data_IF_823673598435
#
_entry.id   IF_823673598435
#
_cell.length_a   1.000
_cell.length_b   1.000
_cell.length_c   1.000
_cell.angle_alpha   90.00
_cell.angle_beta   90.00
_cell.angle_gamma   90.00
#
_symmetry.space_group_name_H-M   'P 1'
#
loop_
_entity.id
_entity.type
_entity.pdbx_description
1 polymer ?
#
# COMPACT_ATOMS: atom_id res chain seq x y z
N UNK A 1 -82.82 -32.37 61.35
CA UNK A 1 -82.65 -34.01 61.25
C UNK A 1 -83.17 -34.42 60.03
N UNK A 2 -82.48 -34.47 59.42
CA UNK A 2 -81.75 -35.40 58.73
C UNK A 2 -81.09 -35.10 56.95
N UNK A 3 -80.07 -34.24 56.54
CA UNK A 3 -79.95 -34.34 55.12
C UNK A 3 -80.11 -35.92 54.21
N UNK A 4 -80.85 -36.07 53.54
CA UNK A 4 -80.27 -37.32 52.04
C UNK A 4 -79.12 -37.03 51.67
N UNK A 5 -78.30 -38.14 52.22
CA UNK A 5 -77.20 -38.22 51.31
C UNK A 5 -77.16 -38.81 50.15
N UNK A 6 -77.07 -38.59 48.68
CA UNK A 6 -77.24 -39.01 47.54
C UNK A 6 -75.97 -39.99 47.50
N UNK A 7 -76.22 -41.20 47.13
CA UNK A 7 -75.18 -42.17 46.81
C UNK A 7 -74.70 -42.24 45.43
N UNK A 8 -73.88 -41.34 45.07
CA UNK A 8 -73.12 -41.54 43.48
C UNK A 8 -72.10 -42.77 43.88
N UNK A 9 -71.91 -43.79 43.23
CA UNK A 9 -71.37 -45.21 43.01
C UNK A 9 -70.47 -44.02 42.44
N UNK A 10 -69.40 -44.35 43.16
CA UNK A 10 -67.82 -43.83 42.47
C UNK A 10 -67.36 -45.22 41.39
N UNK A 11 -66.71 -45.29 39.94
CA UNK A 11 -66.68 -45.89 39.15
C UNK A 11 -65.22 -46.15 39.26
N UNK A 12 -64.79 -46.69 40.07
CA UNK A 12 -63.26 -47.06 40.78
C UNK A 12 -62.49 -47.61 39.72
N UNK A 13 -62.76 -48.40 38.62
CA UNK A 13 -62.20 -48.94 37.62
C UNK A 13 -61.62 -47.20 36.78
N UNK A 14 -62.94 -46.64 36.41
CA UNK A 14 -62.48 -44.81 35.54
C UNK A 14 -61.22 -44.16 36.18
N UNK A 15 -61.02 -44.20 37.47
CA UNK A 15 -60.52 -43.24 38.53
C UNK A 15 -59.15 -43.91 38.35
N UNK A 16 -58.78 -45.68 38.55
CA UNK A 16 -57.34 -46.32 38.43
C UNK A 16 -57.16 -46.18 36.40
N UNK A 17 -57.81 -46.65 35.52
CA UNK A 17 -57.49 -46.01 34.15
C UNK A 17 -56.79 -44.65 34.03
N UNK A 18 -57.26 -43.50 34.33
CA UNK A 18 -57.24 -41.90 34.50
C UNK A 18 -56.05 -42.14 35.24
N UNK A 19 -55.79 -42.67 36.25
CA UNK A 19 -54.64 -42.37 37.09
C UNK A 19 -53.68 -42.77 36.36
N UNK A 20 -53.35 -43.94 35.54
CA UNK A 20 -52.39 -44.97 35.02
C UNK A 20 -52.27 -44.30 33.20
N UNK A 21 -53.10 -43.37 33.22
CA UNK A 21 -53.17 -42.65 31.98
C UNK A 21 -52.07 -41.40 32.27
N UNK A 22 -52.54 -40.47 32.81
CA UNK A 22 -51.94 -39.68 33.77
C UNK A 22 -50.37 -40.00 33.72
N UNK A 23 -50.58 -41.08 34.55
CA UNK A 23 -48.85 -41.47 35.42
C UNK A 23 -47.96 -42.09 34.07
N UNK A 24 -48.46 -43.08 32.86
CA UNK A 24 -48.05 -43.01 31.48
C UNK A 24 -47.25 -41.56 30.74
N UNK A 25 -48.43 -40.68 30.87
CA UNK A 25 -48.49 -39.53 30.44
C UNK A 25 -46.86 -38.36 30.94
N UNK A 26 -47.17 -38.71 32.30
CA UNK A 26 -46.25 -38.00 33.31
C UNK A 26 -44.91 -38.84 32.78
N UNK A 27 -44.45 -40.03 32.72
CA UNK A 27 -43.49 -40.55 32.74
C UNK A 27 -43.03 -40.42 31.11
N UNK A 28 -43.37 -40.07 30.25
CA UNK A 28 -43.09 -39.42 28.91
C UNK A 28 -42.43 -38.43 28.80
N UNK A 29 -43.30 -37.70 29.53
CA UNK A 29 -42.90 -36.20 29.60
C UNK A 29 -41.31 -35.72 29.99
N UNK A 30 -41.39 -36.62 31.98
CA UNK A 30 -40.19 -36.74 32.48
C UNK A 30 -39.33 -37.56 31.68
N UNK A 31 -39.54 -38.40 31.26
CA UNK A 31 -38.14 -39.38 30.40
C UNK A 31 -37.63 -38.20 29.36
N UNK A 32 -38.57 -37.56 28.48
CA UNK A 32 -38.47 -36.53 28.00
C UNK A 32 -37.16 -35.60 28.06
N UNK A 33 -37.50 -34.72 29.10
CA UNK A 33 -37.02 -34.10 29.89
C UNK A 33 -35.62 -34.13 30.48
N UNK A 34 -35.37 -35.89 31.29
CA UNK A 34 -34.36 -36.16 31.43
C UNK A 34 -32.95 -36.47 30.00
N UNK A 35 -33.78 -36.75 29.16
CA UNK A 35 -33.23 -37.51 27.62
C UNK A 35 -32.86 -36.05 27.17
N UNK A 36 -33.46 -34.61 27.16
CA UNK A 36 -32.73 -33.46 26.89
C UNK A 36 -31.85 -32.82 27.99
N UNK A 37 -31.90 -32.94 29.40
CA UNK A 37 -31.08 -32.63 29.84
C UNK A 37 -29.67 -33.44 30.32
N UNK A 38 -29.79 -34.68 30.21
CA UNK A 38 -28.44 -35.53 30.35
C UNK A 38 -28.36 -36.25 28.94
N UNK A 39 -28.79 -37.14 28.25
CA UNK A 39 -28.26 -37.47 26.64
C UNK A 39 -27.75 -36.07 25.75
N UNK A 40 -28.70 -35.77 25.33
CA UNK A 40 -28.92 -34.28 24.66
C UNK A 40 -27.97 -33.21 25.13
N UNK A 41 -27.66 -33.16 26.43
CA UNK A 41 -26.97 -32.24 27.58
C UNK A 41 -25.89 -31.64 26.63
N UNK A 42 -24.40 -32.31 26.14
CA UNK A 42 -23.62 -31.51 25.52
C UNK A 42 -24.17 -31.04 23.94
N UNK A 43 -24.79 -32.00 23.52
CA UNK A 43 -25.40 -30.80 22.38
C UNK A 43 -26.30 -29.30 22.28
N UNK A 44 -27.01 -29.41 23.47
CA UNK A 44 -27.83 -28.17 23.92
C UNK A 44 -26.64 -27.58 24.44
N UNK A 45 -26.16 -27.74 25.45
CA UNK A 45 -25.05 -26.90 25.57
C UNK A 45 -23.92 -26.38 24.30
N UNK A 46 -23.28 -27.32 23.81
CA UNK A 46 -22.90 -26.42 22.19
C UNK A 46 -23.72 -25.82 21.70
N UNK A 47 -25.14 -25.77 21.51
CA UNK A 47 -25.72 -24.74 20.47
C UNK A 47 -26.09 -23.57 21.54
N UNK A 48 -26.35 -23.73 22.58
CA UNK A 48 -26.53 -22.29 23.49
C UNK A 48 -25.26 -22.20 23.38
N UNK A 49 -23.85 -22.48 23.79
CA UNK A 49 -22.53 -21.73 23.46
C UNK A 49 -22.31 -20.97 22.21
N UNK A 50 -22.56 -21.61 21.14
CA UNK A 50 -22.02 -21.43 19.66
C UNK A 50 -23.24 -19.75 19.34
N UNK A 51 -24.54 -20.00 20.20
CA UNK A 51 -25.74 -19.08 20.23
C UNK A 51 -25.61 -17.72 21.34
N UNK A 52 -24.51 -17.94 22.18
CA UNK A 52 -24.40 -16.99 23.23
C UNK A 52 -22.64 -16.11 22.59
N UNK A 53 -22.13 -17.21 22.23
CA UNK A 53 -20.89 -16.22 22.02
C UNK A 53 -20.50 -16.05 21.12
N UNK A 54 -19.46 -14.65 20.72
CA UNK A 54 -19.61 -14.09 19.30
C UNK A 54 -17.72 -13.80 19.46
N UNK A 55 -17.02 -13.78 18.23
CA UNK A 55 -15.51 -13.66 17.79
C UNK A 55 -15.67 -12.24 17.26
N UNK A 56 -14.94 -11.25 18.43
CA UNK A 56 -14.88 -10.18 18.13
C UNK A 56 -13.67 -9.40 17.37
N UNK A 57 -13.09 -9.06 16.51
CA UNK A 57 -11.69 -8.72 15.87
C UNK A 57 -11.80 -7.46 16.84
N UNK A 58 -10.17 -7.26 17.55
CA UNK A 58 -9.39 -6.21 17.73
C UNK A 58 -8.41 -6.08 16.62
N UNK A 59 -9.09 -4.69 16.62
CA UNK A 59 -8.26 -4.26 15.16
C UNK A 59 -6.46 -4.14 15.87
N UNK A 60 -5.57 -4.55 15.48
CA UNK A 60 -4.23 -3.71 15.40
C UNK A 60 -4.04 -2.34 14.60
N UNK A 61 -3.07 -1.66 15.69
CA UNK A 61 -2.75 0.24 14.94
C UNK A 61 -1.87 -0.32 13.86
N UNK A 62 -1.68 0.46 12.44
CA UNK A 62 -1.19 0.16 11.36
C UNK A 62 0.12 1.65 11.92
N UNK A 63 1.62 0.53 11.82
CA UNK A 63 2.79 1.39 12.41
C UNK A 63 2.70 2.28 11.37
N UNK A 64 3.50 4.03 11.91
CA UNK A 64 3.60 4.92 11.46
C UNK A 64 4.59 4.83 9.72
N UNK A 65 4.49 5.97 9.13
CA UNK A 65 5.65 6.31 8.59
C UNK A 65 5.99 7.95 8.66
N UNK A 66 6.92 8.02 9.07
CA UNK A 66 7.52 9.31 9.46
C UNK A 66 9.42 9.69 8.19
N UNK A 67 9.14 11.15 8.36
CA UNK A 67 9.96 11.11 7.52
C UNK A 67 11.94 10.74 7.89
N UNK A 68 12.65 11.48 7.82
CA UNK A 68 14.13 11.45 8.64
C UNK A 68 14.06 12.29 9.85
N UNK A 69 13.26 13.27 9.83
CA UNK A 69 13.10 14.38 11.15
C UNK A 69 12.18 14.30 11.74
N UNK A 70 10.96 13.19 11.50
CA UNK A 70 10.44 12.72 12.48
C UNK A 70 8.85 13.10 12.35
N UNK A 71 8.37 14.07 10.49
CA UNK A 71 7.63 14.27 10.23
C UNK A 71 6.91 13.28 9.85
N UNK A 72 5.35 13.20 10.54
CA UNK A 72 4.69 12.04 10.03
C UNK A 72 3.65 11.82 8.48
N UNK A 73 4.38 11.25 7.87
CA UNK A 73 4.16 11.24 6.25
C UNK A 73 2.56 10.10 6.38
N UNK A 74 2.14 9.12 7.11
CA UNK A 74 1.21 8.18 7.18
C UNK A 74 1.30 7.76 8.98
N UNK A 75 -0.16 7.97 9.20
CA UNK A 75 -0.85 7.61 10.51
C UNK A 75 -2.26 6.69 10.45
N UNK A 76 -2.23 5.53 11.42
CA UNK A 76 -3.65 5.43 12.17
C UNK A 76 -4.31 6.04 13.06
N UNK A 77 -5.49 6.30 12.41
CA UNK A 77 -6.98 7.03 13.40
C UNK A 77 -7.81 6.48 13.38
N UNK A 78 -7.74 5.95 15.01
CA UNK A 78 -9.12 4.99 15.48
C UNK A 78 -10.83 6.04 14.78
N UNK A 79 -11.02 4.95 14.12
CA UNK A 79 -12.74 5.83 13.66
C UNK A 79 -13.59 4.92 13.96
N UNK A 80 -14.90 5.01 13.86
CA UNK A 80 -15.85 3.66 14.49
C UNK A 80 -17.04 3.50 12.75
N UNK A 81 -17.06 2.38 12.90
CA UNK A 81 -18.35 2.01 12.05
C UNK A 81 -19.55 1.48 13.01
N UNK A 82 -20.52 2.02 12.00
CA UNK A 82 -22.13 1.53 12.41
C UNK A 82 -22.30 0.23 11.15
N UNK A 83 -22.75 -0.36 11.67
CA UNK A 83 -23.25 -1.56 11.46
C UNK A 83 -24.79 -2.24 11.96
N UNK A 84 -25.39 -3.36 11.21
CA UNK A 84 -26.77 -3.48 11.61
C UNK A 84 -26.67 -4.96 11.62
N UNK A 85 -27.92 -6.02 12.74
CA UNK A 85 -28.36 -6.60 12.40
C UNK A 85 -29.75 -7.06 12.30
N UNK A 86 -29.80 -6.67 10.85
CA UNK A 86 -31.51 -6.70 10.47
C UNK A 86 -32.10 -8.05 11.18
N UNK A 87 -31.80 -8.47 11.75
CA UNK A 87 -33.04 -9.91 12.45
C UNK A 87 -33.61 -9.10 13.42
N UNK A 88 -32.55 -8.32 14.35
CA UNK A 88 -32.90 -7.60 15.55
C UNK A 88 -33.68 -6.25 15.42
N UNK A 89 -33.57 -5.25 14.58
CA UNK A 89 -34.22 -4.63 13.40
C UNK A 89 -35.98 -4.67 13.99
N UNK A 90 -36.50 -3.85 14.91
CA UNK A 90 -37.48 -3.91 15.43
C UNK A 90 -38.29 -3.03 13.48
N UNK A 91 -38.13 -1.73 14.05
CA UNK A 91 -38.73 -1.07 12.65
C UNK A 91 -37.63 -0.26 11.89
N UNK A 92 -37.67 -1.05 10.67
CA UNK A 92 -36.61 -0.77 9.93
C UNK A 92 -37.02 0.99 8.81
N UNK A 93 -38.31 1.49 9.29
CA UNK A 93 -38.94 2.41 8.70
C UNK A 93 -37.94 3.68 9.63
N UNK A 94 -38.81 3.69 10.50
CA UNK A 94 -38.47 4.82 11.75
C UNK A 94 -36.59 5.02 11.94
N UNK A 95 -36.21 3.56 12.35
CA UNK A 95 -35.01 3.74 12.44
C UNK A 95 -33.92 4.09 11.58
N UNK A 96 -34.34 4.15 9.68
CA UNK A 96 -33.95 4.68 8.75
C UNK A 96 -33.78 6.28 8.41
N UNK A 97 -34.77 7.01 9.13
CA UNK A 97 -35.36 7.91 8.97
C UNK A 97 -34.63 8.74 10.33
N UNK A 98 -34.20 8.42 11.38
CA UNK A 98 -33.72 8.70 11.90
C UNK A 98 -32.05 8.45 12.06
N UNK A 99 -31.43 7.44 11.09
CA UNK A 99 -29.70 7.00 10.60
C UNK A 99 -30.03 7.98 9.46
N UNK A 100 -30.77 8.60 8.59
CA UNK A 100 -30.47 9.01 7.18
C UNK A 100 -30.19 10.42 7.23
N UNK A 101 -30.60 11.46 8.72
CA UNK A 101 -30.48 12.24 9.22
C UNK A 101 -28.85 12.69 9.69
N UNK A 102 -28.31 11.25 10.19
CA UNK A 102 -27.35 11.56 11.27
C UNK A 102 -26.26 11.06 10.17
N UNK A 103 -26.36 10.27 9.37
CA UNK A 103 -25.44 9.25 8.72
C UNK A 103 -25.19 10.30 7.18
N UNK A 104 -26.24 11.33 6.91
CA UNK A 104 -26.50 11.28 5.33
C UNK A 104 -26.14 10.78 4.21
N UNK A 105 -26.59 9.69 4.77
CA UNK A 105 -27.18 8.21 4.03
C UNK A 105 -29.34 8.90 3.25
N UNK A 106 -28.92 8.63 2.21
CA UNK A 106 -30.82 8.41 2.01
C UNK A 106 -31.53 7.31 2.27
N UNK A 107 -32.72 7.82 2.92
CA UNK A 107 -33.77 6.62 3.78
C UNK A 107 -34.16 5.09 3.23
N UNK A 108 -34.31 5.35 1.90
CA UNK A 108 -34.69 4.49 0.99
C UNK A 108 -33.46 3.54 1.67
N UNK A 109 -32.21 4.12 0.81
CA UNK A 109 -31.07 2.72 1.19
C UNK A 109 -31.11 2.43 2.36
N UNK A 110 -31.25 2.74 3.35
CA UNK A 110 -30.81 2.21 4.64
C UNK A 110 -32.21 1.22 4.92
N UNK A 111 -32.86 1.67 4.79
CA UNK A 111 -34.28 1.21 5.47
C UNK A 111 -34.55 -0.31 4.18
N UNK A 112 -33.83 -0.29 2.87
CA UNK A 112 -33.91 -1.39 2.71
C UNK A 112 -32.65 -2.42 2.91
N UNK A 113 -31.66 -1.77 3.22
CA UNK A 113 -30.39 -3.02 4.38
C UNK A 113 -30.92 -3.38 5.62
N UNK A 114 -31.70 -2.36 6.29
CA UNK A 114 -32.37 -2.71 7.36
C UNK A 114 -33.77 -3.66 8.00
N UNK A 115 -34.29 -3.82 6.65
CA UNK A 115 -35.52 -4.62 6.25
C UNK A 115 -34.98 -6.31 5.71
N UNK A 116 -34.18 -6.29 5.49
CA UNK A 116 -33.90 -7.55 4.71
C UNK A 116 -33.38 -8.64 6.02
N UNK A 117 -33.99 -9.34 6.87
CA UNK A 117 -34.25 -9.85 7.79
C UNK A 117 -33.14 -11.58 7.27
N UNK A 118 -32.59 -11.93 6.25
CA UNK A 118 -31.91 -12.57 5.57
C UNK A 118 -30.72 -12.32 5.72
N UNK A 119 -30.31 -11.17 6.44
CA UNK A 119 -29.21 -10.78 6.40
C UNK A 119 -28.79 -10.80 7.97
N UNK A 120 -27.73 -11.21 8.40
CA UNK A 120 -26.87 -11.31 9.63
C UNK A 120 -26.60 -10.30 10.04
N UNK A 121 -26.05 -9.33 9.17
CA UNK A 121 -25.10 -8.58 9.30
C UNK A 121 -25.17 -7.38 7.98
N UNK A 122 -25.08 -6.34 8.56
CA UNK A 122 -24.65 -5.13 7.49
C UNK A 122 -23.73 -3.77 7.63
N UNK A 123 -23.06 -3.88 7.25
CA UNK A 123 -22.65 -2.11 7.05
C UNK A 123 -23.19 -1.03 6.60
N UNK A 124 -24.15 -0.01 7.77
CA UNK A 124 -24.40 0.82 7.13
C UNK A 124 -23.59 2.00 7.11
N UNK A 125 -22.54 2.29 7.61
CA UNK A 125 -21.77 3.37 7.16
C UNK A 125 -20.26 3.03 8.08
N UNK A 126 -19.29 2.89 7.50
CA UNK A 126 -17.68 2.47 7.84
C UNK A 126 -16.93 3.73 7.74
N UNK A 127 -15.95 3.87 8.99
CA UNK A 127 -14.82 4.80 9.28
C UNK A 127 -15.48 6.07 9.19
N UNK A 128 -16.50 6.34 10.33
CA UNK A 128 -16.74 8.20 10.64
C UNK A 128 -16.24 8.05 11.75
N UNK A 129 -16.25 9.60 12.14
CA UNK A 129 -15.83 10.43 12.97
C UNK A 129 -16.22 10.09 14.25
N UNK A 130 -15.51 10.00 15.27
CA UNK A 130 -16.33 9.39 16.52
C UNK A 130 -17.56 10.31 17.33
N UNK A 131 -17.51 11.42 16.69
CA UNK A 131 -18.45 12.44 16.96
C UNK A 131 -19.70 11.49 16.44
N UNK A 132 -20.06 11.66 15.26
CA UNK A 132 -20.88 11.23 14.16
C UNK A 132 -21.33 9.82 15.13
N UNK A 133 -20.53 9.00 15.38
CA UNK A 133 -20.83 8.06 15.63
C UNK A 133 -21.67 7.60 17.68
N UNK A 134 -21.21 8.66 18.02
CA UNK A 134 -21.24 8.73 19.38
C UNK A 134 -23.12 9.61 19.55
N UNK A 135 -22.98 10.02 18.16
CA UNK A 135 -24.52 10.49 17.85
C UNK A 135 -25.61 9.50 17.75
N UNK A 136 -25.50 8.69 16.92
CA UNK A 136 -25.54 7.57 16.57
C UNK A 136 -25.89 6.19 18.09
N UNK A 137 -25.09 6.26 18.89
CA UNK A 137 -24.76 5.56 19.97
C UNK A 137 -25.82 6.12 21.04
N UNK A 138 -26.18 7.47 21.06
CA UNK A 138 -27.13 8.19 22.03
C UNK A 138 -28.50 8.04 21.92
N UNK A 139 -28.97 7.43 20.96
CA UNK A 139 -30.62 6.71 20.01
C UNK A 139 -30.81 5.67 20.19
N UNK A 140 -29.60 4.59 21.38
CA UNK A 140 -29.86 3.66 21.72
C UNK A 140 -31.12 2.38 20.92
N UNK A 141 -30.86 2.27 19.52
CA UNK A 141 -31.53 1.59 18.44
C UNK A 141 -30.93 0.39 18.48
N UNK A 142 -31.81 -0.49 18.76
CA UNK A 142 -31.91 -1.94 18.87
C UNK A 142 -31.41 -2.57 17.49
N UNK A 143 -31.18 -3.62 17.54
CA UNK A 143 -30.04 -3.88 15.93
C UNK A 143 -29.40 -3.01 15.87
N UNK A 144 -28.71 -1.82 16.04
CA UNK A 144 -27.38 -0.85 15.86
C UNK A 144 -26.67 -0.95 16.13
N UNK A 145 -25.51 -1.24 15.73
CA UNK A 145 -24.20 -1.84 16.23
C UNK A 145 -22.88 -1.03 16.00
N UNK A 146 -21.78 -0.64 17.08
CA UNK A 146 -20.97 0.74 16.85
C UNK A 146 -19.75 -0.78 16.98
N UNK A 147 -18.63 -0.32 16.05
CA UNK A 147 -17.49 -1.12 16.39
C UNK A 147 -16.09 -0.13 15.96
N UNK A 148 -14.98 -0.22 16.59
CA UNK A 148 -14.14 0.24 16.02
C UNK A 148 -13.25 -0.17 14.70
N UNK A 149 -12.92 0.96 14.00
CA UNK A 149 -11.83 0.56 12.81
C UNK A 149 -10.59 1.40 12.55
N UNK A 150 -9.55 0.76 11.99
CA UNK A 150 -8.87 1.99 11.86
C UNK A 150 -8.75 2.33 10.17
N UNK A 151 -8.14 3.71 10.24
CA UNK A 151 -7.97 4.23 8.78
C UNK A 151 -6.59 4.83 8.89
N UNK A 152 -5.84 4.28 7.70
CA UNK A 152 -5.06 4.96 7.48
C UNK A 152 -5.14 6.57 7.06
N UNK A 153 -4.62 7.85 7.24
CA UNK A 153 -4.54 9.25 7.15
C UNK A 153 -2.95 9.56 6.58
N UNK A 154 -3.16 10.16 5.76
CA UNK A 154 -1.79 11.06 5.42
C UNK A 154 -1.76 12.33 6.06
N UNK A 155 -1.34 12.75 6.85
CA UNK A 155 -1.41 14.28 7.04
C UNK A 155 -0.68 15.25 6.07
N UNK A 156 0.31 15.35 5.28
CA UNK A 156 0.90 15.63 4.17
C UNK A 156 0.34 15.56 2.77
N UNK A 157 -0.70 15.14 2.99
CA UNK A 157 -1.65 15.20 1.37
C UNK A 157 -0.98 14.55 0.10
N UNK A 158 -0.74 14.92 -0.84
CA UNK A 158 -0.29 14.68 -2.13
C UNK A 158 2.09 14.78 -1.48
N UNK A 159 2.06 14.76 -0.47
CA UNK A 159 3.76 15.12 -0.35
C UNK A 159 4.34 13.49 -0.68
N UNK A 160 5.45 13.45 -0.99
CA UNK A 160 6.00 11.53 -1.16
C UNK A 160 4.80 10.88 -1.50
N UNK A 161 3.68 11.42 -2.19
CA UNK A 161 2.51 10.06 -2.60
C UNK A 161 3.02 8.50 -3.15
N UNK A 162 3.92 8.86 -3.93
CA UNK A 162 4.51 7.68 -4.39
C UNK A 162 5.29 6.98 -3.85
N UNK A 163 6.07 7.42 -2.89
CA UNK A 163 6.66 6.73 -2.36
C UNK A 163 6.48 6.06 -1.50
N UNK A 164 5.43 7.31 -0.37
CA UNK A 164 4.68 6.05 1.01
C UNK A 164 3.68 5.23 0.35
N UNK A 165 2.76 6.21 -0.76
CA UNK A 165 1.71 4.92 -1.47
C UNK A 165 0.53 5.06 -0.31
N UNK A 166 -0.23 3.91 -0.72
CA UNK A 166 -1.57 4.28 0.00
C UNK A 166 -2.19 2.88 0.56
N UNK A 167 -3.34 2.79 1.54
CA UNK A 167 -3.94 1.69 1.73
C UNK A 167 -5.31 1.47 1.25
N UNK A 168 -5.44 0.63 0.97
CA UNK A 168 -7.16 0.11 0.77
C UNK A 168 -8.19 0.25 1.56
N UNK A 169 -9.41 0.31 1.84
CA UNK A 169 -10.83 0.03 2.72
C UNK A 169 -10.61 -0.60 3.81
N UNK A 170 -9.77 -2.02 3.41
CA UNK A 170 -9.79 -2.71 4.53
C UNK A 170 -8.18 -2.81 5.35
N UNK A 171 -7.51 -1.57 5.05
CA UNK A 171 -6.34 -1.18 5.35
C UNK A 171 -5.02 -1.50 5.24
N UNK A 172 -5.03 -2.51 4.04
CA UNK A 172 -3.93 -3.29 3.40
C UNK A 172 -3.17 -2.16 2.55
N UNK A 173 -1.71 -2.20 2.33
CA UNK A 173 -1.11 -1.24 1.53
C UNK A 173 -1.38 -2.19 0.09
N UNK A 174 -1.20 -1.33 -0.44
CA UNK A 174 -1.63 -1.25 -2.09
C UNK A 174 -0.50 -0.90 -3.08
N UNK A 175 0.17 0.17 -2.50
CA UNK A 175 1.03 1.00 -2.90
C UNK A 175 2.37 1.34 -2.65
N UNK A 176 3.65 1.84 -3.15
CA UNK A 176 4.98 2.32 -2.48
C UNK A 176 5.10 1.55 -1.13
N UNK A 177 5.82 2.04 -0.51
CA UNK A 177 5.87 1.78 1.63
C UNK A 177 5.18 1.29 1.92
N UNK A 178 3.75 1.52 1.84
CA UNK A 178 3.17 0.72 2.52
C UNK A 178 2.69 -1.19 1.83
N UNK A 179 2.75 -1.43 0.38
CA UNK A 179 2.42 -2.47 0.10
C UNK A 179 3.81 -3.16 0.47
N UNK A 180 5.22 -2.28 0.05
CA UNK A 180 6.34 -3.13 0.37
C UNK A 180 6.76 -3.99 2.03
N UNK A 181 6.27 -2.80 2.86
CA UNK A 181 6.71 -3.17 4.05
C UNK A 181 5.23 -4.01 4.79
N UNK A 182 4.10 -4.04 4.08
CA UNK A 182 2.79 -4.70 4.40
C UNK A 182 2.91 -5.67 6.26
N UNK A 183 3.80 -6.48 5.68
CA UNK A 183 4.25 -7.49 6.76
C UNK A 183 5.01 -6.76 8.47
N UNK A 184 5.67 -5.81 7.89
CA UNK A 184 5.47 -4.96 9.49
C UNK A 184 4.67 -3.89 10.00
N UNK A 185 4.55 -3.25 8.91
CA UNK A 185 3.51 -1.83 8.75
C UNK A 185 2.06 -2.55 9.27
N UNK A 186 1.69 -4.01 9.03
CA UNK A 186 0.00 -3.83 9.34
C UNK A 186 -0.16 -4.44 10.73
N UNK A 187 0.62 -4.85 11.50
CA UNK A 187 0.50 -5.83 12.88
C UNK A 187 -0.26 -6.85 12.79
N UNK A 188 -0.99 -7.37 14.00
CA UNK A 188 -1.51 -8.41 14.29
C UNK A 188 -2.43 -8.46 14.74
N UNK A 189 -3.98 -8.47 14.41
CA UNK A 189 -5.19 -8.56 14.73
C UNK A 189 -5.26 -9.30 16.04
N UNK A 190 -5.56 -8.85 16.83
CA UNK A 190 -6.01 -9.27 18.31
C UNK A 190 -7.44 -10.09 17.90
N UNK A 191 -8.10 -10.96 19.24
CA UNK A 191 -9.62 -12.23 19.11
C UNK A 191 -9.89 -11.68 20.57
N UNK A 192 -11.57 -11.05 20.76
CA UNK A 192 -12.24 -11.55 21.71
C UNK A 192 -13.13 -12.33 21.73
N UNK A 193 -12.91 -13.26 22.22
CA UNK A 193 -13.96 -14.88 22.55
C UNK A 193 -15.39 -14.13 23.80
N UNK A 194 -16.52 -13.50 23.83
CA UNK A 194 -17.35 -13.03 24.79
C UNK A 194 -18.63 -13.38 24.96
N UNK A 195 -19.17 -13.38 25.53
CA UNK A 195 -21.48 -13.75 25.82
C UNK A 195 -21.45 -12.32 25.63
N UNK A 196 -22.22 -12.29 24.48
CA UNK A 196 -23.08 -10.59 24.30
C UNK A 196 -24.09 -10.71 25.48
N UNK A 197 -24.72 -9.27 25.43
CA UNK A 197 -25.86 -9.39 26.09
C UNK A 197 -27.12 -9.15 24.87
N UNK A 198 -27.82 -9.05 25.08
CA UNK A 198 -29.31 -9.18 24.29
C UNK A 198 -29.27 -7.72 23.76
N UNK A 199 -28.21 -6.60 23.57
CA UNK A 199 -28.42 -5.10 22.85
C UNK A 199 -26.74 -5.50 22.49
N UNK A 200 -26.22 -6.46 22.19
CA UNK A 200 -24.65 -7.05 21.73
C UNK A 200 -23.58 -6.53 22.34
N UNK A 201 -23.81 -6.06 24.07
CA UNK A 201 -22.43 -5.59 24.72
C UNK A 201 -22.12 -6.51 24.50
N UNK A 202 -20.43 -6.78 25.53
CA UNK A 202 -19.85 -8.03 25.94
C UNK A 202 -20.53 -7.66 27.40
N UNK A 203 -20.55 -9.35 28.14
CA UNK A 203 -20.96 -9.05 29.13
C UNK A 203 -19.80 -8.63 29.91
N UNK A 204 -19.61 -7.97 31.05
CA UNK A 204 -17.76 -8.53 32.04
C UNK A 204 -17.97 -9.54 32.84
N UNK A 205 -17.43 -10.14 32.72
CA UNK A 205 -16.59 -11.26 33.52
C UNK A 205 -16.55 -12.90 32.40
N UNK A 206 -17.36 -12.91 31.70
CA UNK A 206 -17.69 -13.97 30.25
C UNK A 206 -16.45 -13.91 29.39
N UNK A 207 -15.62 -13.84 29.37
CA UNK A 207 -13.97 -13.49 28.42
C UNK A 207 -13.82 -15.05 28.43
N UNK A 208 -14.09 -15.69 27.19
CA UNK A 208 -13.62 -17.27 27.44
C UNK A 208 -12.35 -17.15 26.77
N UNK A 209 -12.02 -16.53 25.84
CA UNK A 209 -10.28 -16.11 25.64
C UNK A 209 -10.19 -15.12 24.86
N UNK A 210 -9.29 -14.24 25.40
CA UNK A 210 -8.56 -13.10 24.94
C UNK A 210 -7.17 -13.03 24.36
N UNK A 211 -6.41 -12.49 23.15
CA UNK A 211 -5.87 -12.00 22.23
C UNK A 211 -5.85 -10.50 22.32
N UNK A 212 -4.54 -10.16 22.69
CA UNK A 212 -4.66 -8.54 22.31
C UNK A 212 -3.85 -8.48 21.15
N UNK A 213 -4.54 -7.11 20.31
CA UNK A 213 -3.69 -7.32 18.75
C UNK A 213 -2.12 -6.55 19.04
N UNK A 214 -1.47 -7.38 18.23
CA UNK A 214 0.23 -6.15 18.04
C UNK A 214 -0.09 -5.32 17.38
N UNK A 215 0.29 -4.09 17.78
CA UNK A 215 0.69 -3.10 16.22
C UNK A 215 1.75 -3.34 15.56
N UNK A 216 1.51 -2.83 14.36
CA UNK A 216 2.16 -2.80 13.80
C UNK A 216 3.96 -1.87 13.77
N UNK A 217 4.84 -2.49 13.12
CA UNK A 217 6.22 -1.43 13.37
C UNK A 217 6.09 0.00 12.76
N UNK A 218 6.71 1.13 13.26
CA UNK A 218 6.79 2.11 12.54
C UNK A 218 8.17 1.85 11.36
N UNK A 219 8.16 2.97 10.56
CA UNK A 219 9.36 2.95 9.39
C UNK A 219 9.73 4.34 9.41
N UNK A 220 11.06 4.59 9.43
CA UNK A 220 11.79 5.90 8.91
C UNK A 220 12.19 5.71 8.00
N UNK A 221 11.46 6.84 7.24
CA UNK A 221 12.11 6.97 5.65
C UNK A 221 13.50 8.22 5.32
N UNK A 222 14.47 7.86 4.51
CA UNK A 222 15.30 9.08 4.65
C UNK A 222 15.06 10.30 3.96
N UNK A 223 13.35 10.30 3.61
CA UNK A 223 13.20 11.59 2.98
C UNK A 223 12.96 12.39 3.96
N UNK A 224 13.07 13.50 3.28
CA UNK A 224 13.09 14.92 3.95
C UNK A 224 11.95 15.80 3.55
N UNK A 225 11.17 15.89 4.45
CA UNK A 225 9.97 16.58 3.96
C UNK A 225 10.16 18.09 3.57
N UNK A 226 10.82 18.62 3.90
CA UNK A 226 11.27 20.11 2.65
C UNK A 226 12.20 19.74 1.52
N UNK A 227 12.77 19.26 1.66
CA UNK A 227 13.55 18.81 0.08
C UNK A 227 12.81 18.05 -0.63
N UNK A 228 11.64 16.90 -0.16
CA UNK A 228 10.57 16.66 -0.61
C UNK A 228 9.70 17.73 -1.60
N UNK A 229 8.80 18.39 -0.85
CA UNK A 229 8.41 19.35 -1.23
C UNK A 229 8.48 20.78 -1.50
N UNK A 230 10.20 20.99 -1.74
CA UNK A 230 10.91 22.04 -2.64
C UNK A 230 10.86 21.59 -3.88
N UNK A 231 11.17 20.27 -3.81
CA UNK A 231 11.42 19.34 -5.16
C UNK A 231 10.19 19.27 -6.35
N UNK A 232 8.83 18.75 -5.41
CA UNK A 232 7.86 18.41 -5.64
C UNK A 232 7.04 20.18 -6.65
N UNK A 233 7.36 20.90 -5.38
CA UNK A 233 7.06 22.03 -6.04
C UNK A 233 7.82 22.80 -6.99
N UNK A 234 8.99 22.60 -7.27
CA UNK A 234 9.88 23.12 -9.01
C UNK A 234 9.58 21.91 -9.83
N UNK A 235 9.29 21.11 -9.77
CA UNK A 235 9.01 19.89 -10.89
C UNK A 235 7.26 20.43 -11.19
N UNK A 236 6.28 20.80 -10.56
CA UNK A 236 4.98 21.11 -10.70
C UNK A 236 5.56 22.45 -11.41
N UNK A 237 6.08 23.68 -11.09
CA UNK A 237 6.50 24.44 -12.10
C UNK A 237 7.14 24.87 -13.30
N UNK A 238 7.81 23.98 -13.23
CA UNK A 238 8.53 23.37 -14.84
C UNK A 238 7.58 22.73 -15.79
N UNK A 239 6.74 21.47 -15.39
CA UNK A 239 6.03 20.89 -15.96
C UNK A 239 5.01 22.01 -16.41
N UNK A 240 4.40 22.74 -15.59
CA UNK A 240 2.56 24.11 -16.13
C UNK A 240 3.99 24.97 -17.14
N UNK A 241 5.36 25.73 -16.50
CA UNK A 241 6.25 26.43 -17.67
C UNK A 241 6.07 25.91 -19.01
N UNK A 242 6.12 24.14 -19.14
CA UNK A 242 6.47 23.85 -20.35
C UNK A 242 5.52 23.41 -20.71
N UNK A 243 4.45 23.35 -20.14
CA UNK A 243 3.13 22.40 -20.59
C UNK A 243 3.43 20.69 -20.98
N UNK A 244 4.84 20.42 -19.93
CA UNK A 244 5.14 18.71 -19.63
C UNK A 244 4.45 18.30 -19.18
N UNK A 245 3.91 16.96 -19.96
CA UNK A 245 2.80 15.76 -19.26
C UNK A 245 3.36 15.19 -18.16
N UNK A 246 4.53 15.35 -17.85
CA UNK A 246 5.33 14.51 -16.31
C UNK A 246 6.88 15.43 -16.35
N UNK A 247 7.04 14.46 -15.19
CA UNK A 247 8.77 14.93 -15.13
C UNK A 247 9.20 14.19 -13.72
N UNK A 248 10.10 13.64 -12.92
CA UNK A 248 10.63 13.40 -11.86
C UNK A 248 12.10 13.78 -11.86
N UNK A 249 12.03 14.16 -10.41
CA UNK A 249 13.32 14.85 -9.99
C UNK A 249 13.83 14.03 -8.54
N UNK A 250 15.28 13.60 -8.18
CA UNK A 250 15.63 12.57 -7.49
C UNK A 250 16.57 13.36 -6.29
N UNK A 251 16.42 13.68 -5.48
CA UNK A 251 17.70 14.06 -4.31
C UNK A 251 18.53 12.82 -3.67
N UNK A 252 19.94 12.41 -3.70
CA UNK A 252 20.30 11.76 -3.33
C UNK A 252 21.59 11.92 -2.50
N UNK A 253 21.62 11.70 -1.91
CA UNK A 253 23.39 11.68 -1.15
C UNK A 253 24.57 10.40 -1.87
N UNK A 254 25.30 11.11 -2.10
CA UNK A 254 26.57 10.34 -3.15
C UNK A 254 27.00 9.06 -2.19
N UNK A 255 27.50 9.38 -1.11
CA UNK A 255 28.23 9.08 -0.22
C UNK A 255 27.65 7.73 0.61
N UNK A 256 26.55 7.74 0.68
CA UNK A 256 25.80 6.21 1.58
C UNK A 256 24.60 6.13 0.79
N UNK A 257 24.07 7.00 -0.08
CA UNK A 257 22.73 6.19 -0.54
C UNK A 257 21.60 6.77 -0.32
N UNK A 258 21.38 7.68 0.50
CA UNK A 258 19.54 8.36 1.35
C UNK A 258 19.18 8.98 0.34
N UNK A 259 18.03 8.33 -0.43
CA UNK A 259 16.89 9.67 -0.75
C UNK A 259 16.74 10.23 0.31
N UNK A 260 16.77 11.64 -0.05
CA UNK A 260 16.25 12.71 0.64
C UNK A 260 14.79 13.32 -0.09
N UNK A 261 14.77 13.31 -1.40
CA UNK A 261 13.85 13.47 -2.20
C UNK A 261 13.59 12.54 -3.16
N UNK A 262 12.00 12.16 -3.46
CA UNK A 262 12.14 11.47 -5.09
C UNK A 262 10.66 11.82 -5.11
N UNK A 263 10.37 12.60 -6.33
CA UNK A 263 9.44 13.67 -7.02
C UNK A 263 9.21 13.08 -8.33
N UNK A 264 7.38 12.85 -8.42
CA UNK A 264 7.42 12.45 -9.74
C UNK A 264 5.93 13.39 -10.02
N UNK A 265 6.06 14.04 -11.16
CA UNK A 265 4.82 14.88 -11.73
C UNK A 265 4.18 14.12 -13.03
N UNK A 266 2.66 14.23 -12.89
CA UNK A 266 1.76 14.85 -11.92
C UNK A 266 1.70 13.52 -10.14
N UNK A 267 1.40 13.93 -9.30
CA UNK A 267 1.09 13.82 -8.24
C UNK A 267 -0.29 13.02 -7.80
N UNK A 268 -0.54 12.67 -6.81
CA UNK A 268 -2.36 12.24 -6.43
C UNK A 268 -1.49 12.53 -5.36
N UNK A 269 -2.67 12.56 -4.29
CA UNK A 269 -3.70 12.74 -2.74
C UNK A 269 -3.93 11.16 -2.55
N UNK A 270 -3.19 10.12 -1.24
CA UNK A 270 -3.55 9.56 -1.27
C UNK A 270 -4.17 8.40 -0.42
N UNK A 271 -4.74 10.04 0.46
CA UNK A 271 -6.16 10.09 0.88
C UNK A 271 -7.55 9.69 0.01
N UNK A 272 -7.36 10.31 -1.34
CA UNK A 272 -8.03 10.04 -2.30
C UNK A 272 -7.74 9.78 -3.14
N UNK A 273 -7.47 8.73 -3.30
CA UNK A 273 -6.78 7.96 -4.59
C UNK A 273 -7.20 6.94 -5.73
N UNK A 274 -8.50 6.68 -5.28
CA UNK A 274 -9.56 6.83 -5.65
C UNK A 274 -9.78 7.35 -7.35
N UNK A 275 -9.75 9.03 -6.83
CA UNK A 275 -9.86 9.67 -7.92
C UNK A 275 -8.73 10.24 -8.79
N UNK A 276 -7.52 9.47 -8.99
CA UNK A 276 -6.59 9.74 -9.89
C UNK A 276 -6.57 8.39 -10.71
N UNK A 277 -5.68 8.24 -12.02
CA UNK A 277 -5.58 7.01 -12.14
C UNK A 277 -4.12 6.70 -12.17
N UNK A 278 -4.51 5.13 -12.31
CA UNK A 278 -2.93 3.98 -11.64
C UNK A 278 -1.73 4.44 -12.35
N UNK A 279 -1.78 5.62 -13.15
CA UNK A 279 -0.18 6.08 -13.66
C UNK A 279 0.32 6.73 -12.87
N UNK A 280 -0.58 7.59 -12.14
CA UNK A 280 0.01 9.03 -11.20
C UNK A 280 0.46 7.89 -9.85
N UNK A 281 0.05 6.71 -9.98
CA UNK A 281 0.93 6.40 -8.67
C UNK A 281 2.11 5.52 -8.69
N UNK A 282 2.82 5.62 -9.75
CA UNK A 282 4.10 5.14 -10.33
C UNK A 282 5.31 5.92 -9.65
N UNK A 283 6.32 5.39 -8.79
CA UNK A 283 7.07 6.47 -9.06
C UNK A 283 8.00 6.14 -10.03
N UNK A 284 8.03 7.61 -11.01
CA UNK A 284 8.62 7.46 -12.32
C UNK A 284 10.13 7.50 -12.29
N UNK A 285 10.79 7.55 -10.77
CA UNK A 285 12.48 7.16 -10.76
C UNK A 285 12.92 6.29 -10.45
N UNK A 286 11.89 5.33 -10.42
CA UNK A 286 11.84 3.80 -10.70
C UNK A 286 11.51 2.93 -11.88
N UNK A 287 10.39 3.25 -12.41
CA UNK A 287 8.98 2.43 -13.20
C UNK A 287 9.45 3.14 -14.41
N UNK A 288 9.88 4.40 -14.93
CA UNK A 288 10.22 5.14 -16.26
C UNK A 288 11.30 4.67 -16.33
N UNK A 289 11.70 4.30 -18.36
CA UNK A 289 12.63 4.08 -18.67
C UNK A 289 12.75 4.95 -19.92
N UNK A 290 14.04 5.37 -20.32
CA UNK A 290 14.26 6.21 -21.40
C UNK A 290 15.81 6.39 -21.84
N UNK A 291 15.92 6.61 -22.84
CA UNK A 291 17.20 6.28 -23.78
C UNK A 291 18.45 7.95 -22.83
N UNK A 292 18.96 7.85 -22.22
CA UNK A 292 19.68 9.26 -21.41
C UNK A 292 20.09 10.28 -21.92
N UNK A 293 20.54 9.62 -22.94
CA UNK A 293 21.03 10.81 -23.90
C UNK A 293 22.40 11.30 -23.84
N UNK A 294 22.79 12.93 -23.35
CA UNK A 294 24.07 13.00 -23.20
C UNK A 294 24.71 13.45 -21.88
N UNK A 295 23.64 13.09 -21.02
CA UNK A 295 23.62 12.81 -19.24
C UNK A 295 24.99 11.67 -19.44
N UNK A 296 24.48 10.21 -20.27
CA UNK A 296 25.54 9.17 -20.66
C UNK A 296 27.15 9.55 -20.95
N UNK A 297 27.16 10.30 -21.30
CA UNK A 297 28.52 10.73 -21.98
C UNK A 297 29.75 10.94 -20.41
N UNK A 298 29.14 11.14 -19.20
CA UNK A 298 29.70 10.91 -17.99
C UNK A 298 30.12 9.47 -17.62
N UNK A 299 29.08 8.31 -17.78
CA UNK A 299 29.77 7.11 -17.83
C UNK A 299 30.74 6.69 -18.71
N UNK A 300 30.50 7.06 -20.46
CA UNK A 300 31.53 6.95 -21.47
C UNK A 300 32.74 7.59 -20.89
N UNK A 301 32.94 8.76 -20.55
CA UNK A 301 34.57 9.32 -20.14
C UNK A 301 35.09 9.00 -18.75
N UNK A 302 34.22 8.31 -17.72
CA UNK A 302 34.30 7.92 -16.85
C UNK A 302 34.94 6.20 -17.37
N UNK A 303 34.59 5.73 -18.15
CA UNK A 303 35.21 3.86 -18.65
C UNK A 303 36.91 4.31 -19.48
N UNK A 304 36.16 5.28 -19.80
CA UNK A 304 37.42 5.37 -21.08
C UNK A 304 38.39 5.71 -20.22
N UNK A 305 38.38 6.72 -18.72
CA UNK A 305 39.75 7.11 -18.25
C UNK A 305 40.19 6.00 -16.93
N UNK A 306 39.13 5.47 -16.51
CA UNK A 306 39.18 3.90 -15.25
C UNK A 306 40.34 3.10 -16.66
N UNK A 307 39.96 2.51 -17.94
CA UNK A 307 40.64 1.32 -18.47
C UNK A 307 41.77 2.08 -18.90
N UNK A 308 42.48 3.27 -18.87
CA UNK A 308 43.38 3.83 -19.13
C UNK A 308 43.49 3.70 -20.50
N UNK A 309 42.32 3.66 -21.68
CA UNK A 309 42.41 4.25 -22.97
C UNK A 309 42.62 5.20 -23.22
N UNK A 310 42.30 6.27 -22.81
CA UNK A 310 42.42 7.75 -23.00
C UNK A 310 43.21 8.57 -21.86
N UNK A 311 43.73 9.72 -22.18
CA UNK A 311 44.60 10.08 -21.28
C UNK A 311 43.29 11.35 -20.52
N UNK A 312 43.69 12.07 -19.84
CA UNK A 312 42.62 13.41 -19.00
C UNK A 312 42.99 14.63 -20.01
N UNK A 313 44.11 14.64 -20.96
CA UNK A 313 44.55 15.88 -21.22
C UNK A 313 45.19 15.35 -22.91
N UNK A 314 44.49 14.29 -23.01
CA UNK A 314 44.85 14.09 -24.49
C UNK A 314 43.60 14.30 -25.51
N UNK A 315 44.34 15.34 -26.15
CA UNK A 315 43.90 15.72 -27.56
C UNK A 315 43.54 15.22 -28.62
N UNK A 316 42.14 15.49 -29.21
CA UNK A 316 41.24 14.63 -30.23
C UNK A 316 41.43 15.50 -31.30
N UNK A 317 41.74 15.53 -32.66
CA UNK A 317 41.18 16.03 -33.78
C UNK A 317 39.76 15.51 -34.01
N UNK A 318 38.67 15.96 -33.98
CA UNK A 318 37.10 16.20 -34.06
C UNK A 318 36.64 16.55 -35.31
N UNK A 319 36.36 15.51 -36.36
CA UNK A 319 35.45 16.26 -37.28
C UNK A 319 34.18 16.49 -37.13
N UNK A 320 33.41 17.16 -37.70
CA UNK A 320 32.11 17.62 -37.63
C UNK A 320 31.00 16.26 -37.94
N UNK A 321 31.06 15.39 -38.20
CA UNK A 321 30.47 13.79 -38.81
C UNK A 321 31.63 12.81 -38.48
N UNK A 322 31.26 11.94 -38.02
CA UNK A 322 32.11 10.46 -38.20
C UNK A 322 31.18 9.26 -38.33
N UNK A 323 31.85 8.42 -39.52
CA UNK A 323 30.67 6.81 -39.63
C UNK A 323 30.77 5.88 -39.04
N UNK A 324 30.16 5.46 -38.25
CA UNK A 324 30.27 4.12 -37.64
C UNK A 324 29.55 3.06 -38.34
N UNK A 325 30.24 2.24 -38.87
CA UNK A 325 29.84 1.08 -39.80
C UNK A 325 28.51 1.39 -40.60
N UNK A 326 27.38 1.72 -40.79
CA UNK A 326 26.21 1.94 -41.50
C UNK A 326 25.67 3.17 -40.72
N UNK A 327 25.86 3.93 -39.47
CA UNK A 327 25.18 4.87 -39.31
C UNK A 327 26.73 6.24 -39.31
N UNK A 328 26.15 7.78 -39.42
CA UNK A 328 26.72 8.32 -39.57
C UNK A 328 26.06 9.63 -38.14
N UNK A 329 27.42 9.59 -37.48
CA UNK A 329 26.84 10.76 -36.15
C UNK A 329 27.70 11.48 -36.57
N UNK A 330 26.84 13.26 -36.10
CA UNK A 330 26.92 14.30 -36.30
C UNK A 330 26.60 15.72 -34.96
N UNK A 331 27.87 16.19 -34.95
CA UNK A 331 27.70 17.14 -33.85
C UNK A 331 26.38 18.08 -34.29
N UNK A 332 25.81 18.39 -33.33
CA UNK A 332 24.35 19.27 -33.73
C UNK A 332 24.62 20.49 -34.46
N UNK A 333 25.73 21.40 -33.81
CA UNK A 333 26.02 22.81 -34.39
C UNK A 333 27.22 22.94 -35.17
N UNK A 334 28.16 22.01 -35.80
CA UNK A 334 29.19 22.11 -36.06
C UNK A 334 29.32 21.58 -37.25
N UNK A 335 30.23 22.52 -38.29
CA UNK A 335 30.46 22.26 -39.22
C UNK A 335 32.20 22.14 -40.25
N UNK A 336 33.24 22.28 -39.36
CA UNK A 336 33.93 22.42 -39.20
C UNK A 336 35.03 21.45 -37.93
N UNK A 337 36.57 20.88 -38.48
CA UNK A 337 37.28 20.10 -37.50
C UNK A 337 37.61 21.27 -36.40
N UNK A 338 37.77 20.41 -34.94
CA UNK A 338 38.10 21.30 -33.81
C UNK A 338 38.85 19.90 -32.91
N UNK A 339 39.78 20.71 -32.26
CA UNK A 339 40.65 20.27 -31.52
C UNK A 339 40.29 20.57 -29.68
N UNK A 340 39.68 19.25 -29.25
CA UNK A 340 39.34 19.17 -27.78
C UNK A 340 40.01 18.07 -26.99
N UNK A 341 40.62 18.41 -25.93
CA UNK A 341 41.26 17.65 -24.95
C UNK A 341 39.62 16.57 -24.10
N UNK A 342 40.12 15.56 -23.45
CA UNK A 342 39.06 14.65 -23.13
C UNK A 342 38.16 15.35 -21.85
N UNK A 343 38.74 16.47 -21.23
CA UNK A 343 38.21 17.36 -20.99
C UNK A 343 36.85 18.34 -21.33
N UNK A 344 37.98 18.75 -22.16
CA UNK A 344 36.46 19.88 -23.20
C UNK A 344 36.06 18.73 -24.11
N UNK A 345 35.68 17.31 -24.07
CA UNK A 345 34.57 16.89 -24.35
C UNK A 345 33.23 16.66 -23.72
N UNK A 346 33.66 16.11 -22.52
CA UNK A 346 32.16 16.44 -21.43
C UNK A 346 32.48 17.86 -21.14
N UNK A 347 33.25 18.96 -21.32
CA UNK A 347 32.74 20.39 -21.26
C UNK A 347 31.37 21.06 -22.28
N UNK A 348 31.95 20.93 -23.37
CA UNK A 348 31.00 20.87 -24.40
C UNK A 348 29.80 19.33 -25.51
N UNK A 349 30.36 18.67 -24.50
CA UNK A 349 29.18 17.26 -24.48
C UNK A 349 29.61 17.25 -26.21
N UNK A 350 30.49 17.25 -26.71
CA UNK A 350 31.23 16.18 -28.09
C UNK A 350 30.36 15.24 -28.10
N UNK A 351 29.55 14.70 -29.40
CA UNK A 351 29.26 14.07 -29.58
C UNK A 351 30.10 13.01 -30.46
N UNK A 352 31.01 13.28 -31.42
CA UNK A 352 31.82 13.00 -31.93
C UNK A 352 33.35 12.34 -31.39
N UNK A 353 33.85 13.28 -30.30
CA UNK A 353 34.50 13.11 -28.83
C UNK A 353 33.71 11.83 -27.80
N UNK A 354 32.55 11.99 -27.83
CA UNK A 354 32.12 10.80 -26.98
C UNK A 354 32.14 9.72 -27.86
N UNK A 355 31.58 9.61 -29.08
CA UNK A 355 32.41 7.97 -30.06
C UNK A 355 33.69 8.00 -30.38
N UNK A 356 34.49 8.73 -30.40
CA UNK A 356 35.81 8.60 -30.41
C UNK A 356 36.61 7.67 -29.02
N UNK A 357 36.22 8.21 -27.95
CA UNK A 357 36.46 8.13 -26.30
C UNK A 357 35.89 6.33 -26.40
N UNK A 358 34.39 6.11 -26.59
CA UNK A 358 33.79 4.48 -26.58
C UNK A 358 35.03 3.46 -28.15
N UNK A 359 35.18 4.26 -28.70
CA UNK A 359 35.94 3.48 -29.96
C UNK A 359 37.14 2.55 -29.52
N UNK A 360 37.81 3.80 -28.12
CA UNK A 360 39.01 3.40 -28.16
C UNK A 360 39.01 2.17 -26.81
N UNK A 361 38.14 1.93 -26.44
CA UNK A 361 37.62 0.45 -25.97
C UNK A 361 37.29 -0.37 -26.30
N UNK A 362 36.69 -0.13 -27.68
CA UNK A 362 36.04 -1.32 -28.45
C UNK A 362 34.76 -1.79 -27.25
N UNK A 363 34.15 -2.81 -28.54
CA UNK A 363 32.27 -3.28 -27.60
C UNK A 363 32.69 -3.50 -26.39
N UNK A 364 33.52 -4.66 -26.10
CA UNK A 364 34.08 -5.49 -24.90
C UNK A 364 33.82 -4.73 -23.52
N UNK A 365 35.39 -3.83 -24.10
CA UNK A 365 36.11 -3.47 -22.63
C UNK A 365 34.55 -2.08 -22.41
N UNK A 366 34.34 -1.53 -23.14
CA UNK A 366 32.77 -0.60 -22.96
C UNK A 366 31.49 -1.26 -22.59
N UNK A 367 31.63 -2.12 -22.97
CA UNK A 367 29.99 -3.14 -22.26
C UNK A 367 30.61 -3.29 -20.76
N UNK A 368 31.43 -3.54 -20.88
CA UNK A 368 32.46 -4.20 -19.05
C UNK A 368 32.13 -2.89 -18.44
N UNK A 369 32.49 -1.89 -19.14
CA UNK A 369 32.32 -0.65 -18.29
C UNK A 369 31.11 -0.17 -17.61
N UNK A 370 29.86 -0.46 -18.66
CA UNK A 370 28.64 0.22 -18.74
C UNK A 370 27.91 -1.01 -17.79
N UNK A 371 28.16 -1.49 -17.70
CA UNK A 371 28.18 -2.90 -16.77
C UNK A 371 28.34 -3.16 -15.01
N UNK A 372 29.32 -2.47 -14.54
CA UNK A 372 30.44 -1.99 -13.81
C UNK A 372 29.40 -0.96 -13.19
N UNK A 373 28.58 0.12 -13.71
CA UNK A 373 27.64 1.51 -13.45
C UNK A 373 26.46 0.46 -13.09
N UNK A 374 26.07 -0.46 -13.44
CA UNK A 374 24.71 -1.56 -12.67
C UNK A 374 23.49 -1.17 -13.60
N UNK A 375 24.05 -0.58 -14.69
CA UNK A 375 22.88 -0.45 -16.20
C UNK A 375 22.54 -1.98 -16.22
N UNK A 376 21.09 -2.03 -16.86
CA UNK A 376 20.37 -3.34 -17.06
C UNK A 376 20.09 -3.66 -15.84
N UNK A 377 19.78 -4.01 -14.67
CA UNK A 377 20.02 -4.18 -13.51
C UNK A 377 19.32 -3.49 -12.17
N UNK A 378 18.09 -4.07 -11.69
CA UNK A 378 17.78 -3.14 -10.58
C UNK A 378 18.53 -2.33 -9.57
N UNK A 379 18.47 -1.21 -8.82
CA UNK A 379 19.48 -1.00 -7.89
C UNK A 379 19.44 -1.27 -6.89
N UNK A 380 18.39 -2.47 -6.71
CA UNK A 380 17.77 -2.78 -5.02
C UNK A 380 16.74 -1.79 -3.98
N UNK A 381 16.88 -0.43 -4.28
CA UNK A 381 15.71 0.31 -3.43
C UNK A 381 15.03 -0.16 -2.93
N UNK A 382 14.61 0.26 -1.82
CA UNK A 382 13.45 -0.82 -1.08
C UNK A 382 12.14 -0.03 -1.71
N UNK A 383 12.02 -0.05 -2.74
CA UNK A 383 10.32 0.21 -3.37
C UNK A 383 10.13 -0.73 -4.57
N UNK A 384 8.82 -0.91 -4.46
CA UNK A 384 8.52 -1.84 -5.48
C UNK A 384 7.61 -1.68 -6.93
N UNK A 385 8.10 -2.11 -7.80
CA UNK A 385 8.21 -1.93 -9.12
C UNK A 385 9.51 -0.93 -10.14
N UNK A 386 10.28 -1.48 -9.27
CA UNK A 386 11.78 -1.15 -9.98
C UNK A 386 11.79 -1.33 -11.50
N UNK A 387 12.13 -0.86 -12.82
CA UNK A 387 12.65 -1.55 -13.67
C UNK A 387 14.26 -1.63 -14.08
N UNK A 388 14.65 -2.51 -14.63
CA UNK A 388 15.29 -3.34 -14.88
C UNK A 388 16.52 -2.46 -15.83
N UNK A 389 15.95 -1.40 -16.73
CA UNK A 389 15.96 -1.09 -18.10
C UNK A 389 16.08 -1.92 -18.98
N UNK A 390 17.01 -1.39 -20.36
CA UNK A 390 17.18 -2.01 -21.29
C UNK A 390 18.70 -2.03 -21.44
N UNK A 391 20.03 -2.89 -21.39
CA UNK A 391 21.11 -3.61 -21.52
C UNK A 391 21.85 -4.49 -22.37
N UNK A 392 22.17 -4.74 -23.70
CA UNK A 392 21.88 -5.79 -24.52
C UNK A 392 23.31 -5.96 -24.27
N UNK A 393 24.14 -7.24 -24.27
CA UNK A 393 25.17 -7.90 -24.09
C UNK A 393 25.89 -7.67 -25.69
N UNK A 394 27.23 -7.35 -25.54
CA UNK A 394 28.32 -6.85 -27.00
C UNK A 394 28.26 -7.70 -27.61
N UNK A 395 27.77 -8.82 -27.52
CA UNK A 395 28.11 -9.96 -28.41
C UNK A 395 27.19 -10.08 -29.78
N UNK A 396 26.55 -9.50 -28.79
CA UNK A 396 24.81 -9.30 -29.59
C UNK A 396 25.07 -7.73 -30.49
N UNK A 397 25.72 -7.11 -30.26
CA UNK A 397 25.32 -5.66 -31.02
C UNK A 397 25.81 -5.86 -32.22
N UNK A 398 24.72 -5.06 -33.06
CA UNK A 398 25.37 -4.21 -34.44
C UNK A 398 26.36 -3.64 -34.52
N UNK A 399 27.68 -3.53 -35.30
CA UNK A 399 28.88 -2.84 -35.57
C UNK A 399 28.42 -1.45 -35.34
N UNK A 400 27.16 -0.68 -35.19
CA UNK A 400 26.56 0.64 -35.03
C UNK A 400 26.48 0.97 -33.85
N UNK A 401 26.77 -0.02 -32.77
CA UNK A 401 25.68 0.19 -31.41
C UNK A 401 26.12 0.81 -30.36
N UNK A 402 28.29 0.61 -30.42
CA UNK A 402 28.50 1.30 -29.81
C UNK A 402 28.76 2.67 -30.23
N UNK A 403 28.33 3.08 -31.57
CA UNK A 403 28.48 4.74 -31.53
C UNK A 403 27.17 5.27 -30.82
N UNK A 404 26.17 4.48 -31.09
CA UNK A 404 24.90 4.92 -30.55
C UNK A 404 24.71 4.87 -28.90
N UNK A 405 25.49 4.57 -28.57
CA UNK A 405 25.99 3.83 -26.80
C UNK A 405 26.36 5.28 -26.33
N UNK A 406 27.69 5.55 -27.32
CA UNK A 406 28.68 6.47 -27.01
C UNK A 406 27.84 7.96 -26.61
N UNK A 407 26.62 7.70 -26.88
CA UNK A 407 25.69 9.07 -26.91
C UNK A 407 24.70 9.10 -25.96
N UNK A 408 24.18 7.68 -25.48
CA UNK A 408 23.61 7.69 -24.51
C UNK A 408 21.88 7.03 -25.52
N UNK A 409 22.24 6.58 -26.77
CA UNK A 409 20.93 5.53 -27.20
C UNK A 409 21.17 4.40 -27.44
N UNK A 410 19.97 3.54 -27.59
CA UNK A 410 20.62 1.94 -27.73
C UNK A 410 20.60 1.23 -26.31
N UNK A 411 20.09 1.83 -25.36
CA UNK A 411 20.06 1.79 -24.12
C UNK A 411 18.70 2.56 -22.99
N UNK A 412 18.27 1.89 -22.45
CA UNK A 412 17.03 2.44 -21.30
C UNK A 412 17.26 2.44 -20.70
N UNK A 413 17.23 3.55 -19.31
CA UNK A 413 17.48 3.69 -17.91
C UNK A 413 16.67 3.97 -17.81
N UNK A 414 16.69 3.49 -15.71
CA UNK A 414 16.02 4.22 -15.24
C UNK A 414 16.44 5.83 -14.54
N UNK A 415 15.45 6.85 -14.49
CA UNK A 415 16.29 7.73 -13.64
C UNK A 415 17.27 7.70 -12.51
N UNK A 416 16.40 6.85 -11.76
CA UNK A 416 17.47 6.27 -10.55
C UNK A 416 18.76 5.99 -10.84
N UNK A 417 18.78 4.24 -11.97
CA UNK A 417 19.91 3.98 -12.50
C UNK A 417 20.74 5.01 -12.80
N UNK A 418 20.62 6.26 -13.40
CA UNK A 418 21.62 7.32 -13.86
C UNK A 418 22.38 8.01 -12.86
N UNK A 419 20.75 8.29 -11.68
CA UNK A 419 21.37 9.21 -10.78
C UNK A 419 22.71 8.34 -9.50
N UNK A 420 22.70 6.98 -9.54
CA UNK A 420 23.72 6.63 -8.94
C UNK A 420 24.68 6.33 -9.35
N UNK A 421 24.49 5.90 -11.15
CA UNK A 421 26.20 6.15 -11.65
C UNK A 421 26.83 7.17 -11.62
N UNK A 422 26.19 8.22 -11.41
CA UNK A 422 26.17 9.74 -11.25
C UNK A 422 27.12 9.81 -9.84
N UNK A 423 26.65 9.74 -9.07
CA UNK A 423 26.83 9.59 -7.22
C UNK A 423 28.13 9.11 -7.47
N UNK A 424 28.36 8.06 -7.87
CA UNK A 424 29.55 7.44 -7.84
C UNK A 424 30.96 7.59 -8.56
N UNK A 425 30.77 9.02 -9.14
CA UNK A 425 31.41 9.92 -9.76
C UNK A 425 32.20 10.66 -8.68
N UNK A 426 31.27 11.26 -7.57
CA UNK A 426 31.01 12.55 -7.25
C UNK A 426 31.47 11.80 -5.84
N UNK A 427 31.21 10.51 -5.16
CA UNK A 427 32.09 9.25 -4.19
C UNK A 427 33.25 9.13 -4.07
N UNK A 428 34.14 9.20 -5.40
CA UNK A 428 35.65 8.84 -5.44
C UNK A 428 35.10 7.44 -6.54
N UNK A 429 34.45 6.76 -6.88
CA UNK A 429 34.35 5.73 -7.64
C UNK A 429 33.33 4.42 -7.20
N UNK A 430 32.58 4.83 -5.91
CA UNK A 430 31.85 3.55 -5.07
C UNK A 430 30.54 3.67 -5.58
N UNK A 431 30.09 2.12 -6.37
CA UNK A 431 28.52 1.81 -6.32
C UNK A 431 27.94 1.80 -5.34
N UNK A 432 27.22 2.89 -4.46
CA UNK A 432 26.61 2.55 -3.64
C UNK A 432 24.73 2.23 -4.10
N UNK A 433 24.43 2.00 -3.01
CA UNK A 433 22.76 1.51 -2.97
C UNK A 433 22.11 2.19 -2.69
N UNK A 434 21.17 2.57 -3.24
CA UNK A 434 20.14 3.92 -2.98
C UNK A 434 19.30 2.92 -1.96
N UNK A 435 19.22 4.07 -0.88
CA UNK A 435 18.06 3.39 0.37
C UNK A 435 17.23 4.34 0.35
N UNK A 436 16.01 4.04 1.01
CA UNK A 436 14.99 5.37 1.38
C UNK A 436 14.38 4.87 2.67
N UNK A 437 14.71 3.87 3.37
CA UNK A 437 14.50 3.24 4.56
C UNK A 437 15.94 3.80 5.64
N UNK A 438 15.35 4.58 6.57
CA UNK A 438 16.86 4.57 7.24
C UNK A 438 16.30 4.02 8.75
N UNK A 439 15.03 3.69 9.57
CA UNK A 439 14.95 2.73 10.66
C UNK A 439 13.62 1.83 10.13
N UNK A 440 13.97 0.90 10.65
CA UNK A 440 12.59 -0.02 10.98
C UNK A 440 12.35 -0.56 12.70
#
# INVERSE_FOLDING_TARGET
MIRKKNDFKINRKRIYFLFILFFIAFSLISYRLVSIQYLDASKYQGYAQFQHTDEFKLYSKRGKIFDRNGTELAISLIEKTIYANPREVFDPSYQAEVLSTILGIEKEELELKLGDKELGFVYLKRKIAAEEAEEVAKLDLHGIYIQDETKRYYPQNELAAQVVGFTGTDNNGLYGIEIQYENILRGVDGRAIAEKDVFGNVLPGNIKSYIDPVDGKDIALTIDSQIQYITEKNLEEVCKKYNAPGATAIVMDPENGEIFAMATYPGFDPNNYQDYDAYSYKAGAISFTYEPGSTFKIINVAGALNNNTVGKDQVFDLPPSIRVSDRIIKEIFRTSNIQYSTREIIKYSSNIGAVMLALSMGDRLYWESINEFGFGQVTGIELPGEENGIFHDYKTWPASTIGALAIGQSISVTPLQLLRAVCSIANGGYLVRPTIIKEI
#
